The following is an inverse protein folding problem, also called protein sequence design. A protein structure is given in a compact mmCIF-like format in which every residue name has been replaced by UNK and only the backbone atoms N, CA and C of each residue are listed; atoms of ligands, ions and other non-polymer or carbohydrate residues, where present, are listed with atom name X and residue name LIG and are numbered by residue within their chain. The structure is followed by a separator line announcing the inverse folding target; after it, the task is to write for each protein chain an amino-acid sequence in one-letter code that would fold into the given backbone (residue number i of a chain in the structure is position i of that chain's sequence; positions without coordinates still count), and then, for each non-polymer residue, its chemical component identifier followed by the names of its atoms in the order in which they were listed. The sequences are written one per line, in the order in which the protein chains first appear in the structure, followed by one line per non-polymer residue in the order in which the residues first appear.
data_IF_477995505302
#
_entry.id   IF_477995505302
#
_cell.length_a   1.000
_cell.length_b   1.000
_cell.length_c   1.000
_cell.angle_alpha   90.00
_cell.angle_beta   90.00
_cell.angle_gamma   90.00
#
_symmetry.space_group_name_H-M   'P 1'
#
loop_
_entity.id
_entity.type
_entity.pdbx_description
1 polymer ?
#
# COMPACT_ATOMS: atom_id res chain seq x y z
N UNK A 1 9.91 15.15 12.74
CA UNK A 1 9.42 13.63 13.69
C UNK A 1 7.99 13.63 13.28
N UNK A 2 7.37 14.82 13.19
CA UNK A 2 5.83 14.96 13.38
C UNK A 2 5.12 14.86 11.93
N UNK A 3 6.41 15.40 10.91
CA UNK A 3 5.72 15.08 9.95
C UNK A 3 6.01 13.37 8.94
N UNK A 4 6.76 12.44 9.98
CA UNK A 4 7.44 11.50 9.41
C UNK A 4 5.64 10.30 10.09
N UNK A 5 5.48 11.22 11.59
CA UNK A 5 4.03 10.45 11.78
C UNK A 5 2.93 10.29 10.89
N UNK A 6 2.96 11.82 10.27
CA UNK A 6 1.51 12.11 9.27
C UNK A 6 1.16 11.26 8.28
N UNK A 7 2.59 11.06 7.61
CA UNK A 7 2.87 10.77 6.75
C UNK A 7 2.51 8.70 6.63
N UNK A 8 2.92 8.32 7.76
CA UNK A 8 2.70 7.15 8.22
C UNK A 8 1.14 6.84 8.87
N UNK A 9 0.47 7.99 9.37
CA UNK A 9 -0.89 7.91 9.13
C UNK A 9 -1.98 7.90 8.06
N UNK A 10 -1.12 8.24 7.19
CA UNK A 10 -1.86 8.74 5.97
C UNK A 10 -1.96 7.19 5.29
N UNK A 11 -0.39 6.55 4.86
CA UNK A 11 -0.71 5.20 4.72
C UNK A 11 -1.54 4.24 4.99
N UNK A 12 -1.60 4.27 6.40
CA UNK A 12 -2.39 3.42 7.30
C UNK A 12 -3.94 3.75 6.67
N UNK A 13 -4.23 4.83 6.62
CA UNK A 13 -6.12 5.25 6.08
C UNK A 13 -6.18 4.69 4.56
N UNK A 14 -4.93 4.86 3.55
CA UNK A 14 -5.03 4.70 2.17
C UNK A 14 -5.10 3.69 2.15
N UNK A 15 -4.36 2.63 2.72
CA UNK A 15 -4.05 0.79 3.17
C UNK A 15 -5.78 0.34 3.60
N UNK A 16 -6.25 1.00 4.38
CA UNK A 16 -8.08 0.62 4.94
C UNK A 16 -8.50 1.09 3.92
N UNK A 17 -8.78 2.40 3.23
CA UNK A 17 -10.06 2.03 2.61
C UNK A 17 -9.44 1.36 1.15
N UNK A 18 -8.54 1.58 0.70
CA UNK A 18 -8.09 0.44 -0.56
C UNK A 18 -8.75 -0.80 0.15
N UNK A 19 -8.52 -1.27 1.03
CA UNK A 19 -8.93 -3.01 1.74
C UNK A 19 -10.21 -2.54 1.17
N UNK A 20 -11.16 -1.81 2.29
CA UNK A 20 -12.29 -1.60 2.30
C UNK A 20 -13.20 -1.56 1.16
N UNK A 21 -12.41 -0.99 -0.39
CA UNK A 21 -13.07 -1.26 -1.26
C UNK A 21 -12.90 -2.55 -2.17
N UNK A 22 -11.85 -3.20 -1.47
CA UNK A 22 -11.73 -4.26 -2.17
C UNK A 22 -11.06 -4.20 -3.67
N UNK A 23 -10.14 -2.86 -3.26
CA UNK A 23 -8.73 -3.02 -4.24
C UNK A 23 -7.71 -3.83 -4.33
N UNK A 24 -7.49 -3.90 -2.98
CA UNK A 24 -5.88 -5.29 -2.30
C UNK A 24 -6.69 -6.56 -2.88
N UNK A 25 -7.26 -6.52 -3.28
CA UNK A 25 -8.25 -7.95 -3.53
C UNK A 25 -6.78 -8.83 -3.99
N UNK A 26 -6.56 -10.04 -3.90
CA UNK A 26 -5.40 -10.36 -4.81
C UNK A 26 -3.99 -9.79 -5.17
N UNK A 27 -3.88 -8.83 -4.22
CA UNK A 27 -2.41 -7.68 -4.50
C UNK A 27 -1.70 -8.05 -3.05
N UNK A 28 -0.47 -8.49 -3.72
CA UNK A 28 0.61 -8.40 -2.47
C UNK A 28 0.91 -7.07 -1.82
N UNK A 29 1.41 -6.79 -0.61
CA UNK A 29 2.10 -5.08 -0.56
C UNK A 29 3.46 -5.90 -0.58
N UNK A 30 4.08 -4.91 -0.79
CA UNK A 30 5.55 -4.71 -1.07
C UNK A 30 6.22 -3.90 -1.13
N UNK A 31 7.70 -3.70 -0.92
CA UNK A 31 8.78 -2.53 -1.72
C UNK A 31 9.34 -1.75 0.27
N UNK A 32 9.29 -0.30 -0.44
CA UNK A 32 10.32 0.28 1.04
C UNK A 32 9.08 0.88 2.12
N UNK A 33 7.46 0.50 1.51
CA UNK A 33 6.72 1.05 2.66
C UNK A 33 6.52 -0.14 3.79
N UNK A 34 6.10 -1.46 2.34
CA UNK A 34 5.76 -2.86 3.55
C UNK A 34 7.21 -2.65 4.53
N UNK A 35 8.55 -2.46 4.51
CA UNK A 35 9.63 -2.66 4.81
C UNK A 35 9.45 -1.76 6.34
N UNK A 36 9.09 -0.38 6.06
CA UNK A 36 9.17 0.52 6.63
C UNK A 36 7.59 0.40 8.21
N UNK A 37 6.91 -0.53 7.25
CA UNK A 37 5.26 -0.65 8.36
C UNK A 37 5.18 -1.92 8.89
N UNK A 38 5.95 -3.00 8.05
CA UNK A 38 5.39 -4.20 8.76
C UNK A 38 6.64 -5.05 9.54
N UNK A 39 8.31 -4.39 8.72
CA UNK A 39 9.08 -5.02 9.23
C UNK A 39 10.17 -3.79 10.26
N UNK A 40 9.89 -2.81 10.01
CA UNK A 40 10.38 -1.66 10.87
C UNK A 40 11.54 -0.93 10.37
N UNK A 41 11.82 -0.99 9.51
CA UNK A 41 12.83 -0.25 8.66
C UNK A 41 13.00 0.87 8.62
N UNK A 42 14.57 1.90 8.90
CA UNK A 42 15.00 2.83 9.55
C UNK A 42 14.42 3.78 8.88
N UNK A 43 14.54 3.50 7.56
CA UNK A 43 14.12 4.68 6.36
C UNK A 43 12.87 4.76 6.11
N UNK A 44 12.17 6.17 6.09
CA UNK A 44 10.91 6.37 5.55
C UNK A 44 10.61 5.84 4.31
N UNK A 45 9.47 5.47 3.62
CA UNK A 45 9.44 5.46 2.38
C UNK A 45 7.70 5.62 2.05
N UNK A 46 8.08 6.38 0.44
CA UNK A 46 6.05 6.87 0.76
C UNK A 46 5.34 6.20 -0.24
N UNK A 47 5.91 5.83 -1.37
CA UNK A 47 5.04 4.89 -2.46
C UNK A 47 4.67 3.65 -1.79
N UNK A 48 3.47 3.42 -2.14
CA UNK A 48 2.84 2.14 -1.87
C UNK A 48 2.80 1.01 -3.10
N UNK A 49 3.80 0.10 -2.77
CA UNK A 49 3.87 -1.26 -3.98
C UNK A 49 3.12 -2.12 -3.87
N UNK A 50 2.54 -2.51 -5.04
CA UNK A 50 1.95 -4.09 -5.16
C UNK A 50 2.38 -5.26 -6.09
N UNK A 51 2.17 -6.15 -5.97
CA UNK A 51 2.09 -6.93 -6.74
C UNK A 51 0.93 -7.86 -6.91
N UNK A 52 0.00 -7.77 -8.29
CA UNK A 52 -0.87 -8.34 -8.32
C UNK A 52 -0.34 -10.00 -9.15
N UNK A 53 0.94 -10.25 -8.94
CA UNK A 53 0.44 -12.31 -9.15
C UNK A 53 0.30 -12.63 -10.64
N UNK A 54 0.40 -13.77 -10.81
CA UNK A 54 0.32 -14.08 -12.11
C UNK A 54 -1.70 -13.86 -12.91
N UNK A 55 -2.40 -13.83 -12.36
CA UNK A 55 -3.41 -14.07 -12.28
C UNK A 55 -4.45 -12.11 -12.67
N UNK A 56 -3.23 -11.38 -12.11
CA UNK A 56 -3.22 -10.04 -12.59
C UNK A 56 -4.67 -9.38 -13.50
N UNK A 57 -5.30 -8.78 -13.82
CA UNK A 57 -5.62 -8.07 -14.63
C UNK A 57 -6.12 -6.14 -14.36
N UNK A 58 -5.45 -5.82 -15.29
CA UNK A 58 -6.03 -4.43 -15.45
C UNK A 58 -7.15 -4.18 -15.05
N UNK A 59 -8.36 -5.07 -15.70
CA UNK A 59 -9.63 -4.79 -16.01
C UNK A 59 -10.11 -4.91 -14.40
N UNK A 60 -9.48 -5.56 -13.64
CA UNK A 60 -9.94 -5.71 -11.93
C UNK A 60 -9.96 -4.80 -11.23
N UNK A 61 -8.69 -3.87 -12.04
CA UNK A 61 -8.62 -2.22 -11.18
C UNK A 61 -9.88 -1.20 -11.42
N UNK A 62 -10.65 -2.09 -11.95
CA UNK A 62 -12.06 -0.74 -12.36
C UNK A 62 -12.86 0.09 -11.60
N UNK A 63 -11.87 1.49 -12.14
CA UNK A 63 -12.61 3.03 -10.66
C UNK A 63 -11.13 3.60 -10.44
N UNK A 64 -9.72 2.94 -10.42
CA UNK A 64 -8.42 3.16 -9.64
C UNK A 64 -7.48 3.95 -11.19
N UNK A 65 -8.20 3.82 -12.11
CA UNK A 65 -7.67 4.33 -13.27
C UNK A 65 -8.25 5.62 -13.93
#
# INVERSE_FOLDING_TARGET
MEVIVEKELLHYELLHVLDHGGWLDGLIFQGGTALRLCYGASRLSEDLDFSGGPGFSTNSMGGLA
#
